data_IF_730157934335
#
_entry.id   IF_730157934335
#
_cell.length_a   1.000
_cell.length_b   1.000
_cell.length_c   1.000
_cell.angle_alpha   90.00
_cell.angle_beta   90.00
_cell.angle_gamma   90.00
#
_symmetry.space_group_name_H-M   'P 1'
#
loop_
_entity.id
_entity.type
_entity.pdbx_description
1 polymer ?
#
# COMPACT_ATOMS: atom_id res chain seq x y z
N UNK A 1 20.62 -23.31 -55.02
CA UNK A 1 20.84 -21.68 -54.61
C UNK A 1 19.67 -21.25 -53.95
N UNK A 2 18.32 -22.38 -54.05
CA UNK A 2 17.32 -21.69 -53.16
C UNK A 2 17.57 -22.08 -52.08
N UNK A 3 17.59 -22.95 -51.30
CA UNK A 3 18.30 -23.54 -50.18
C UNK A 3 19.20 -22.36 -48.85
N UNK A 4 20.02 -21.81 -50.08
CA UNK A 4 21.27 -20.92 -49.22
C UNK A 4 20.66 -19.83 -49.12
N UNK A 5 19.85 -19.46 -50.14
CA UNK A 5 18.81 -17.93 -49.95
C UNK A 5 18.58 -17.91 -48.75
N UNK A 6 17.71 -19.61 -48.67
CA UNK A 6 16.48 -19.54 -47.13
C UNK A 6 16.90 -19.65 -45.79
N UNK A 7 18.63 -19.99 -45.94
CA UNK A 7 19.21 -20.21 -45.03
C UNK A 7 20.12 -18.53 -44.55
N UNK A 8 20.03 -17.90 -45.47
CA UNK A 8 20.37 -16.42 -45.48
C UNK A 8 19.19 -15.53 -44.74
N UNK A 9 18.36 -15.68 -45.35
CA UNK A 9 17.24 -15.29 -44.37
C UNK A 9 16.96 -15.87 -42.95
N UNK A 10 17.06 -16.45 -42.47
CA UNK A 10 17.48 -17.09 -41.24
C UNK A 10 18.05 -16.11 -40.32
N UNK A 11 19.44 -15.62 -41.02
CA UNK A 11 20.80 -15.24 -40.19
C UNK A 11 19.88 -13.82 -39.91
N UNK A 12 18.38 -13.34 -40.10
CA UNK A 12 17.82 -12.21 -40.00
C UNK A 12 16.85 -12.29 -38.85
N UNK A 13 16.81 -13.16 -38.04
CA UNK A 13 16.29 -13.77 -36.31
C UNK A 13 16.94 -12.98 -35.20
N UNK A 14 17.77 -13.05 -35.42
CA UNK A 14 18.73 -12.13 -34.35
C UNK A 14 18.11 -10.52 -34.29
N UNK A 15 17.82 -10.01 -35.46
CA UNK A 15 17.06 -8.68 -35.19
C UNK A 15 15.73 -8.41 -34.43
N UNK A 16 15.09 -9.66 -34.39
CA UNK A 16 14.04 -9.61 -33.28
C UNK A 16 14.82 -9.56 -31.75
N UNK A 17 15.30 -10.09 -31.56
CA UNK A 17 16.19 -9.38 -30.30
C UNK A 17 16.10 -8.27 -29.63
N UNK A 18 16.17 -7.32 -30.60
CA UNK A 18 15.97 -5.94 -30.78
C UNK A 18 14.66 -5.32 -29.87
N UNK A 19 12.94 -6.14 -29.88
CA UNK A 19 12.43 -5.97 -28.85
C UNK A 19 12.45 -6.24 -27.69
N UNK A 20 13.97 -6.94 -27.26
CA UNK A 20 14.41 -6.83 -25.71
C UNK A 20 14.42 -5.66 -25.58
N UNK A 21 14.85 -4.40 -26.00
CA UNK A 21 14.85 -3.01 -25.90
C UNK A 21 13.54 -2.42 -25.18
N UNK A 22 12.57 -2.94 -25.73
CA UNK A 22 11.04 -3.06 -24.94
C UNK A 22 10.88 -3.23 -24.12
N UNK A 23 11.50 -4.34 -23.67
CA UNK A 23 10.96 -5.09 -22.11
C UNK A 23 11.91 -4.08 -21.64
N UNK A 24 13.17 -3.40 -21.49
CA UNK A 24 13.82 -2.69 -20.93
C UNK A 24 13.22 -1.44 -20.26
N UNK A 25 12.27 -0.66 -21.17
CA UNK A 25 11.58 0.59 -21.37
C UNK A 25 10.45 -0.34 -20.06
N UNK A 26 9.62 -1.02 -20.67
CA UNK A 26 8.36 -1.77 -19.41
C UNK A 26 8.95 -1.92 -18.01
N UNK A 27 9.80 -1.90 -17.59
CA UNK A 27 10.65 -2.08 -16.08
C UNK A 27 10.31 -0.86 -15.52
N UNK A 28 10.31 0.67 -15.88
CA UNK A 28 10.02 1.67 -15.45
C UNK A 28 8.46 2.11 -14.94
N UNK A 29 7.56 1.00 -15.16
CA UNK A 29 6.41 1.66 -15.01
C UNK A 29 5.84 0.74 -13.42
N UNK A 30 4.97 1.61 -12.68
CA UNK A 30 4.89 1.62 -11.24
C UNK A 30 3.97 0.12 -11.49
N UNK A 31 3.40 -0.23 -12.46
CA UNK A 31 2.94 -2.08 -12.44
C UNK A 31 3.69 -3.03 -12.51
N UNK A 32 5.00 -2.78 -11.88
CA UNK A 32 5.72 -3.26 -12.36
C UNK A 32 5.84 -5.37 -12.28
N UNK A 33 4.94 -5.90 -11.20
CA UNK A 33 3.90 -6.92 -11.26
C UNK A 33 3.23 -7.28 -12.25
N UNK A 34 2.15 -7.02 -12.97
CA UNK A 34 1.33 -6.91 -14.30
C UNK A 34 2.55 -7.34 -15.50
N UNK A 35 3.44 -6.05 -15.45
CA UNK A 35 4.31 -5.74 -16.22
C UNK A 35 5.20 -7.06 -16.66
N UNK A 36 6.04 -7.50 -15.69
CA UNK A 36 6.10 -8.80 -15.58
C UNK A 36 5.30 -9.82 -16.53
N UNK A 37 4.44 -10.28 -16.26
CA UNK A 37 3.58 -11.53 -16.93
C UNK A 37 3.31 -11.10 -18.00
N UNK A 38 2.71 -9.52 -18.63
CA UNK A 38 2.82 -9.49 -19.67
C UNK A 38 3.77 -9.42 -20.91
N UNK A 39 5.75 -9.56 -20.41
CA UNK A 39 6.43 -9.49 -20.87
C UNK A 39 6.97 -10.75 -21.26
N UNK A 40 6.16 -11.70 -20.10
CA UNK A 40 7.20 -13.15 -19.96
C UNK A 40 5.85 -13.86 -20.67
N UNK A 41 4.25 -13.70 -21.14
CA UNK A 41 3.74 -14.10 -22.33
C UNK A 41 4.30 -13.38 -23.91
N UNK A 42 4.27 -12.50 -23.70
CA UNK A 42 5.03 -12.04 -25.14
C UNK A 42 6.46 -12.75 -25.37
N UNK A 43 7.17 -13.30 -24.54
CA UNK A 43 8.15 -14.22 -24.88
C UNK A 43 7.72 -15.72 -25.04
N UNK A 44 7.18 -15.66 -24.52
CA UNK A 44 6.58 -17.39 -24.76
C UNK A 44 5.78 -17.74 -26.22
N UNK A 45 5.46 -16.64 -26.72
CA UNK A 45 4.71 -16.43 -28.35
C UNK A 45 5.88 -16.42 -28.97
N UNK A 46 6.91 -15.74 -28.43
CA UNK A 46 8.27 -15.46 -29.33
C UNK A 46 8.60 -16.61 -29.29
N UNK A 47 8.89 -17.66 -28.39
CA UNK A 47 9.58 -18.93 -28.42
C UNK A 47 8.98 -19.96 -29.33
N UNK A 48 7.13 -19.65 -29.31
CA UNK A 48 6.39 -20.33 -30.47
C UNK A 48 6.71 -20.17 -31.60
N UNK A 49 7.09 -18.99 -32.08
CA UNK A 49 7.38 -18.87 -33.22
C UNK A 49 8.43 -18.99 -33.61
N UNK A 50 9.11 -19.24 -33.28
CA UNK A 50 10.31 -19.99 -33.75
C UNK A 50 10.70 -21.22 -33.91
N UNK A 51 9.83 -21.81 -32.76
CA UNK A 51 10.21 -23.02 -32.67
C UNK A 51 9.06 -23.74 -34.13
N UNK A 52 7.97 -22.75 -34.25
CA UNK A 52 7.31 -23.54 -35.43
C UNK A 52 7.97 -22.96 -36.61
N UNK A 53 8.80 -22.14 -36.79
CA UNK A 53 9.15 -21.49 -38.21
C UNK A 53 10.59 -22.36 -38.16
N UNK A 54 11.25 -23.06 -37.09
CA UNK A 54 12.11 -24.08 -37.10
C UNK A 54 11.65 -25.30 -37.85
N UNK A 55 10.50 -25.56 -36.97
CA UNK A 55 9.93 -27.19 -37.44
C UNK A 55 9.51 -26.97 -38.75
N UNK A 56 8.50 -26.06 -39.50
CA UNK A 56 8.43 -25.74 -40.79
C UNK A 56 9.70 -25.67 -42.14
N UNK A 57 10.92 -25.20 -41.54
CA UNK A 57 11.30 -25.46 -42.03
C UNK A 57 12.90 -26.79 -42.39
N UNK A 58 12.40 -27.53 -41.31
CA UNK A 58 12.85 -29.28 -41.07
C UNK A 58 12.12 -30.07 -42.19
N UNK A 59 10.48 -29.66 -42.08
CA UNK A 59 9.67 -30.38 -42.51
C UNK A 59 10.16 -29.78 -44.50
N UNK A 60 9.93 -28.81 -45.07
CA UNK A 60 10.50 -27.95 -45.83
C UNK A 60 11.85 -28.65 -46.65
N UNK A 61 13.08 -29.09 -45.92
CA UNK A 61 14.27 -29.54 -46.01
C UNK A 61 13.79 -31.28 -46.32
N UNK A 62 13.16 -31.68 -45.45
CA UNK A 62 12.61 -33.25 -45.89
C UNK A 62 11.42 -33.80 -47.02
N UNK A 63 10.50 -32.60 -46.89
CA UNK A 63 9.87 -32.69 -48.28
C UNK A 63 10.58 -32.91 -49.69
N UNK A 64 11.54 -32.55 -49.67
CA UNK A 64 12.27 -32.52 -51.22
C UNK A 64 12.86 -33.80 -51.60
N UNK A 65 13.24 -34.90 -50.31
CA UNK A 65 13.52 -35.42 -50.63
C UNK A 65 12.25 -37.13 -50.91
N UNK A 66 11.75 -36.48 -51.22
CA UNK A 66 9.96 -37.38 -51.42
C UNK A 66 9.53 -38.14 -50.78
N UNK A 67 9.44 -37.99 -49.10
CA UNK A 67 9.24 -38.26 -48.18
C UNK A 67 7.71 -37.15 -47.78
N UNK A 68 6.99 -38.30 -47.32
CA UNK A 68 6.06 -37.43 -46.50
C UNK A 68 6.76 -36.45 -45.52
N UNK A 69 5.72 -35.49 -45.47
CA UNK A 69 6.13 -34.19 -44.18
C UNK A 69 5.14 -34.69 -42.86
N UNK A 70 5.40 -34.36 -42.03
CA UNK A 70 4.04 -34.10 -40.77
C UNK A 70 2.90 -33.42 -41.12
N UNK A 71 3.14 -32.41 -41.50
CA UNK A 71 2.33 -31.65 -42.09
C UNK A 71 1.20 -32.58 -43.63
N UNK A 72 1.23 -33.01 -44.39
CA UNK A 72 1.21 -33.90 -45.20
C UNK A 72 0.00 -35.10 -44.72
N UNK A 73 0.54 -35.65 -43.54
CA UNK A 73 0.11 -36.92 -43.04
C UNK A 73 -0.89 -36.42 -41.87
N UNK A 74 -0.36 -35.81 -41.10
CA UNK A 74 -1.34 -35.60 -39.88
C UNK A 74 -2.47 -34.38 -40.07
N UNK A 75 -2.73 -33.62 -41.14
CA UNK A 75 -2.96 -32.22 -41.42
C UNK A 75 -3.78 -32.53 -42.87
N UNK A 76 -3.72 -33.37 -43.55
CA UNK A 76 -4.01 -34.04 -45.07
C UNK A 76 -3.85 -32.27 -46.17
N UNK A 77 -2.71 -31.78 -45.35
CA UNK A 77 -2.81 -30.45 -45.97
C UNK A 77 -1.69 -30.31 -47.19
N UNK A 78 -2.40 -29.77 -48.53
CA UNK A 78 -1.34 -30.56 -49.68
C UNK A 78 -0.64 -28.78 -49.40
N UNK A 79 0.55 -28.44 -49.94
CA UNK A 79 0.92 -27.06 -50.26
C UNK A 79 0.43 -25.78 -50.78
N UNK A 80 -0.86 -26.03 -51.27
CA UNK A 80 -1.45 -25.47 -52.07
C UNK A 80 -2.58 -24.37 -51.13
N UNK A 81 -2.35 -24.70 -50.04
CA UNK A 81 -3.27 -23.84 -48.90
C UNK A 81 -2.45 -22.63 -48.42
N UNK A 82 -3.53 -21.49 -47.84
CA UNK A 82 -2.82 -20.27 -47.52
C UNK A 82 -1.73 -20.26 -46.19
N UNK A 83 -0.88 -19.32 -46.71
CA UNK A 83 -0.04 -19.03 -45.61
C UNK A 83 -0.38 -19.01 -43.99
N UNK A 84 -1.49 -17.91 -43.88
CA UNK A 84 -1.79 -17.80 -42.94
C UNK A 84 -2.47 -19.04 -42.46
N UNK A 85 -3.12 -20.14 -42.87
CA UNK A 85 -3.55 -21.36 -43.10
C UNK A 85 -2.15 -22.13 -42.10
N UNK A 86 -1.37 -22.05 -42.65
CA UNK A 86 -0.12 -23.18 -42.84
C UNK A 86 -0.04 -22.83 -41.18
N UNK A 87 0.82 -21.31 -41.26
CA UNK A 87 1.50 -20.75 -39.79
C UNK A 87 0.64 -21.22 -38.76
N UNK A 88 -1.07 -20.99 -38.72
CA UNK A 88 -2.05 -21.45 -37.68
C UNK A 88 -1.69 -22.65 -36.77
N UNK A 89 -1.35 -23.58 -37.76
CA UNK A 89 -1.16 -25.19 -37.40
C UNK A 89 -0.07 -24.84 -36.49
N UNK A 90 1.29 -24.71 -37.46
CA UNK A 90 2.26 -24.68 -36.82
C UNK A 90 2.74 -23.81 -35.51
N UNK A 91 1.81 -22.79 -35.21
CA UNK A 91 2.44 -22.16 -33.88
C UNK A 91 1.46 -23.09 -33.09
N UNK A 92 0.37 -24.14 -33.74
CA UNK A 92 -0.50 -24.34 -32.95
C UNK A 92 0.72 -25.79 -32.30
N UNK A 93 1.47 -26.68 -33.17
CA UNK A 93 1.96 -27.83 -33.42
C UNK A 93 2.89 -27.04 -31.74
N UNK A 94 3.77 -26.00 -32.54
CA UNK A 94 4.85 -25.78 -31.13
C UNK A 94 4.30 -25.23 -29.77
N UNK A 95 2.95 -24.52 -29.20
CA UNK A 95 2.62 -24.88 -27.97
C UNK A 95 2.64 -26.00 -27.43
N UNK A 96 1.66 -27.10 -28.33
CA UNK A 96 1.68 -28.49 -27.75
C UNK A 96 3.36 -29.55 -27.70
N UNK A 97 3.92 -28.57 -28.42
CA UNK A 97 5.31 -29.41 -28.23
C UNK A 97 6.27 -28.84 -27.23
N UNK A 98 5.86 -27.48 -27.05
CA UNK A 98 6.29 -26.29 -25.58
C UNK A 98 5.75 -27.02 -24.42
N UNK A 99 4.68 -27.28 -24.37
CA UNK A 99 3.46 -27.92 -22.77
C UNK A 99 3.97 -29.44 -22.79
N UNK A 100 4.51 -30.07 -23.49
CA UNK A 100 5.13 -31.33 -23.69
C UNK A 100 3.86 -32.50 -23.88
N UNK A 101 2.76 -31.62 -24.67
CA UNK A 101 2.05 -32.64 -25.64
C UNK A 101 2.26 -33.50 -26.93
N UNK A 102 2.81 -35.03 -26.66
CA UNK A 102 3.22 -35.34 -27.12
C UNK A 102 2.74 -35.38 -28.79
N UNK A 103 3.62 -35.46 -29.84
CA UNK A 103 3.27 -35.17 -31.49
C UNK A 103 3.30 -36.44 -31.85
N UNK A 104 3.18 -36.89 -32.68
CA UNK A 104 3.35 -37.95 -33.45
C UNK A 104 4.73 -37.44 -34.61
N UNK A 105 6.05 -37.66 -34.26
CA UNK A 105 6.91 -37.17 -35.21
C UNK A 105 7.37 -38.49 -36.17
N UNK A 106 7.53 -38.21 -37.56
CA UNK A 106 7.74 -39.17 -38.94
C UNK A 106 8.95 -39.45 -38.86
N UNK A 107 9.98 -38.74 -39.05
CA UNK A 107 11.04 -38.47 -39.41
C UNK A 107 12.07 -38.51 -38.13
N UNK A 108 13.49 -39.38 -38.30
CA UNK A 108 14.51 -39.09 -37.33
C UNK A 108 15.02 -38.18 -36.71
N UNK A 109 14.76 -36.57 -37.93
CA UNK A 109 15.07 -35.41 -37.61
C UNK A 109 14.36 -34.90 -36.82
N UNK A 110 12.89 -35.07 -37.40
CA UNK A 110 11.95 -34.00 -36.44
C UNK A 110 11.97 -34.87 -35.06
N UNK A 111 12.02 -35.95 -34.73
CA UNK A 111 12.04 -36.88 -33.64
C UNK A 111 13.24 -35.93 -32.43
N UNK A 112 13.95 -36.02 -32.74
CA UNK A 112 15.81 -35.19 -32.74
C UNK A 112 15.18 -33.74 -32.12
N UNK A 113 14.75 -32.90 -33.03
CA UNK A 113 14.20 -31.71 -32.80
C UNK A 113 12.50 -31.47 -31.89
N UNK A 114 12.12 -32.65 -32.13
CA UNK A 114 11.00 -32.54 -30.69
C UNK A 114 11.48 -32.79 -29.67
N UNK A 115 12.21 -33.88 -29.64
CA UNK A 115 13.00 -34.04 -27.86
C UNK A 115 13.93 -32.65 -27.54
N UNK A 116 14.53 -32.09 -28.33
CA UNK A 116 15.12 -30.85 -28.01
C UNK A 116 13.93 -29.91 -27.68
N UNK A 117 12.96 -29.29 -28.25
CA UNK A 117 11.80 -29.07 -28.02
C UNK A 117 10.93 -28.81 -26.85
N UNK A 118 10.88 -30.28 -26.38
CA UNK A 118 10.59 -30.51 -25.17
C UNK A 118 11.23 -30.37 -24.07
N UNK A 119 12.86 -30.58 -24.00
CA UNK A 119 13.62 -30.06 -23.13
C UNK A 119 13.24 -28.48 -23.17
N UNK A 120 13.03 -27.53 -23.81
CA UNK A 120 13.06 -26.12 -23.80
C UNK A 120 11.83 -25.87 -23.18
N UNK A 121 10.64 -26.86 -23.07
CA UNK A 121 9.41 -26.55 -22.77
C UNK A 121 9.29 -27.15 -21.25
N UNK A 122 9.96 -27.87 -20.88
CA UNK A 122 9.76 -28.25 -19.32
C UNK A 122 10.74 -27.22 -18.64
N UNK A 123 11.48 -26.37 -19.02
CA UNK A 123 12.21 -25.11 -18.88
C UNK A 123 11.29 -24.65 -18.66
N UNK A 124 10.43 -23.55 -19.57
CA UNK A 124 9.57 -22.69 -19.98
C UNK A 124 8.57 -22.84 -18.83
N UNK A 125 8.07 -24.40 -18.62
CA UNK A 125 6.70 -24.29 -18.02
C UNK A 125 7.20 -24.15 -16.33
N UNK A 126 8.71 -25.05 -15.92
CA UNK A 126 9.13 -24.28 -14.73
C UNK A 126 9.05 -23.42 -14.44
N UNK A 127 9.64 -21.95 -15.27
CA UNK A 127 9.49 -21.18 -15.30
C UNK A 127 8.34 -19.96 -15.39
N UNK A 128 7.30 -21.11 -15.95
CA UNK A 128 6.09 -19.89 -15.44
C UNK A 128 5.00 -20.52 -14.44
N UNK A 129 5.40 -21.82 -13.89
CA UNK A 129 5.26 -22.11 -12.35
C UNK A 129 5.46 -21.02 -11.09
N UNK A 130 7.24 -20.99 -11.48
CA UNK A 130 7.90 -20.27 -10.65
C UNK A 130 7.09 -18.57 -10.60
N UNK A 131 6.97 -18.11 -11.63
CA UNK A 131 6.70 -16.51 -11.79
C UNK A 131 4.98 -16.60 -11.53
N UNK A 132 3.99 -17.24 -11.54
CA UNK A 132 2.91 -17.43 -11.23
C UNK A 132 2.90 -17.28 -9.68
N UNK A 133 3.46 -18.48 -9.09
CA UNK A 133 3.74 -18.48 -7.47
C UNK A 133 4.11 -17.57 -7.30
N UNK A 134 5.55 -16.49 -7.97
CA UNK A 134 6.04 -15.16 -7.24
C UNK A 134 4.98 -14.01 -7.54
N UNK A 135 4.15 -13.94 -8.22
CA UNK A 135 2.75 -12.90 -8.38
C UNK A 135 1.75 -13.24 -7.48
N UNK A 136 2.19 -14.57 -6.85
CA UNK A 136 0.04 -14.95 -6.31
C UNK A 136 0.97 -15.02 -4.45
N UNK A 137 2.46 -14.68 -4.64
CA UNK A 137 2.72 -14.95 -3.62
C UNK A 137 3.02 -13.06 -3.01
N UNK A 138 3.46 -12.27 -3.86
CA UNK A 138 3.84 -10.94 -3.89
C UNK A 138 2.57 -10.25 -3.37
N UNK A 139 1.21 -10.64 -4.35
CA UNK A 139 0.15 -9.83 -4.20
C UNK A 139 -0.30 -10.11 -2.61
N UNK A 140 -0.40 -11.60 -2.03
CA UNK A 140 -0.59 -11.53 -0.46
C UNK A 140 0.47 -10.90 0.45
N UNK A 141 1.40 -10.25 -0.04
CA UNK A 141 2.69 -9.75 0.97
C UNK A 141 2.35 -8.48 1.86
N UNK A 142 1.13 -7.69 1.42
CA UNK A 142 0.53 -6.95 2.04
C UNK A 142 -0.64 -7.55 3.43
N UNK A 143 -1.59 -8.53 3.52
CA UNK A 143 -2.07 -9.33 3.97
C UNK A 143 -1.70 -10.18 4.86
N UNK A 144 -0.37 -10.35 4.17
CA UNK A 144 0.15 -11.89 5.08
C UNK A 144 1.24 -10.99 5.90
N UNK A 145 1.40 -9.79 6.16
CA UNK A 145 2.12 -9.13 6.80
C UNK A 145 0.98 -8.52 7.95
N UNK A 146 -0.16 -8.65 7.51
CA UNK A 146 -1.29 -8.06 8.97
C UNK A 146 -1.78 -9.65 9.53
N UNK A 147 -1.81 -10.80 8.58
CA UNK A 147 -1.97 -12.46 9.30
C UNK A 147 -1.23 -12.81 10.47
N UNK A 148 0.27 -12.25 9.94
CA UNK A 148 1.17 -12.63 10.38
C UNK A 148 1.19 -11.98 11.65
N UNK A 149 1.36 -10.42 12.04
CA UNK A 149 1.26 -10.05 13.27
C UNK A 149 0.16 -10.40 14.31
N UNK A 150 -1.03 -10.79 13.47
CA UNK A 150 -2.17 -10.91 14.67
C UNK A 150 -2.10 -12.16 14.86
N UNK A 151 -1.69 -13.34 14.22
CA UNK A 151 -1.10 -14.72 14.69
C UNK A 151 -0.55 -14.54 15.58
N UNK A 152 1.25 -14.01 15.72
CA UNK A 152 1.72 -13.96 16.31
C UNK A 152 1.83 -13.42 17.81
N UNK A 153 1.00 -12.30 17.44
CA UNK A 153 0.02 -11.37 19.06
C UNK A 153 -0.97 -12.33 19.24
N UNK A 154 -1.59 -12.78 19.15
CA UNK A 154 -2.61 -13.89 19.34
C UNK A 154 -2.35 -14.86 20.17
N UNK A 155 -0.94 -15.84 19.60
CA UNK A 155 -0.37 -16.62 20.52
C UNK A 155 0.43 -16.02 21.54
N UNK A 156 0.93 -14.99 21.46
CA UNK A 156 1.64 -14.13 22.85
C UNK A 156 0.09 -13.90 23.80
N UNK A 157 -0.67 -13.86 23.36
CA UNK A 157 -2.03 -13.56 24.17
C UNK A 157 -2.21 -14.97 24.82
N UNK A 158 -2.31 -16.25 24.15
CA UNK A 158 -2.70 -16.87 24.80
C UNK A 158 -1.27 -17.54 25.56
N UNK A 159 -0.28 -17.56 25.13
CA UNK A 159 0.60 -17.73 26.20
C UNK A 159 0.38 -17.54 27.40
N UNK A 160 -0.22 -16.13 27.73
CA UNK A 160 -0.24 -15.26 29.00
C UNK A 160 -1.37 -15.37 29.69
N UNK A 161 -1.98 -16.40 28.67
CA UNK A 161 -3.49 -16.49 29.38
C UNK A 161 -4.84 -15.23 29.76
N UNK A 162 -4.45 -14.68 28.84
CA UNK A 162 -5.16 -13.54 29.02
C UNK A 162 -6.67 -13.57 28.47
N UNK A 163 -7.81 -12.89 29.08
CA UNK A 163 -9.24 -13.17 29.24
C UNK A 163 -9.66 -12.87 27.76
N UNK A 164 -10.42 -13.03 26.52
CA UNK A 164 -11.23 -13.12 25.40
C UNK A 164 -11.20 -12.01 25.53
N UNK A 165 -12.08 -11.21 26.13
CA UNK A 165 -12.23 -9.85 26.04
C UNK A 165 -10.92 -9.18 25.83
N UNK A 166 -9.85 -9.25 26.66
CA UNK A 166 -8.90 -8.06 26.08
C UNK A 166 -8.03 -8.60 24.90
N UNK A 167 -8.15 -10.13 24.71
CA UNK A 167 -8.09 -10.64 23.05
C UNK A 167 -8.38 -10.09 22.43
N UNK A 168 -9.41 -9.81 21.97
CA UNK A 168 -10.65 -9.11 21.09
C UNK A 168 -10.30 -7.68 21.03
N UNK A 169 -10.04 -6.85 22.36
CA UNK A 169 -9.15 -5.60 22.27
C UNK A 169 -8.50 -5.22 21.53
N UNK A 170 -7.64 -6.16 21.75
CA UNK A 170 -6.14 -6.21 21.35
C UNK A 170 -5.86 -6.47 19.71
N UNK A 171 -6.84 -7.55 19.16
CA UNK A 171 -7.09 -7.95 17.63
C UNK A 171 -7.51 -6.27 17.09
N UNK A 172 -8.47 -5.74 17.80
CA UNK A 172 -9.16 -4.59 17.00
C UNK A 172 -8.75 -3.59 17.36
N UNK A 173 -7.41 -3.15 18.10
CA UNK A 173 -6.75 -2.06 18.07
C UNK A 173 -5.71 -2.29 16.89
N UNK A 174 -5.32 -3.54 16.11
CA UNK A 174 -4.70 -3.86 15.35
C UNK A 174 -5.15 -3.80 14.09
N UNK A 175 -6.55 -4.28 14.17
CA UNK A 175 -7.02 -4.55 12.99
C UNK A 175 -7.43 -2.52 12.65
N UNK A 176 -7.59 -1.74 13.42
CA UNK A 176 -8.03 -0.32 13.23
C UNK A 176 -6.77 0.19 12.85
N UNK A 177 -5.27 0.17 13.31
CA UNK A 177 -3.94 0.42 13.15
C UNK A 177 -3.48 0.06 11.35
N UNK A 178 -4.19 -1.36 10.86
CA UNK A 178 -4.05 -1.68 9.77
C UNK A 178 -4.98 -0.99 8.59
N UNK A 179 -6.05 -0.93 9.06
CA UNK A 179 -7.33 -0.37 8.04
C UNK A 179 -6.88 0.94 8.12
N UNK A 180 -6.28 1.59 9.09
CA UNK A 180 -6.49 3.35 8.46
C UNK A 180 -4.66 3.44 8.04
N UNK A 181 -4.00 3.01 8.56
CA UNK A 181 -2.39 3.52 8.06
C UNK A 181 -1.83 2.50 7.46
N UNK A 182 -2.21 1.09 7.31
CA UNK A 182 -1.55 0.05 6.56
C UNK A 182 -0.49 0.01 7.22
N UNK A 183 -0.04 0.52 8.29
CA UNK A 183 1.26 -0.15 9.41
C UNK A 183 0.97 0.03 10.91
N UNK A 184 1.59 -1.06 11.88
CA UNK A 184 1.86 -1.22 12.56
C UNK A 184 2.88 0.01 13.63
N UNK A 185 3.15 0.91 12.98
CA UNK A 185 3.90 2.07 13.82
C UNK A 185 3.03 3.13 12.93
N UNK A 186 2.77 3.77 13.28
CA UNK A 186 1.64 5.00 12.88
C UNK A 186 2.58 6.14 12.90
N UNK A 187 3.23 5.72 14.72
CA UNK A 187 4.60 7.35 14.43
C UNK A 187 5.17 7.40 13.85
N UNK A 188 5.84 6.24 12.76
CA UNK A 188 7.07 6.26 11.62
C UNK A 188 8.26 6.06 12.66
N UNK A 189 8.09 5.98 13.55
CA UNK A 189 9.59 5.75 14.52
C UNK A 189 10.66 4.91 13.81
N UNK A 190 9.93 4.16 13.13
CA UNK A 190 11.18 2.61 12.24
C UNK A 190 11.75 3.32 11.50
N UNK A 191 10.97 3.88 10.86
CA UNK A 191 11.48 4.34 9.16
C UNK A 191 12.30 5.39 9.26
N UNK A 192 12.23 6.58 10.20
CA UNK A 192 12.30 7.41 10.31
C UNK A 192 13.65 7.78 10.68
N UNK A 193 14.37 6.40 11.69
CA UNK A 193 15.30 6.26 12.32
C UNK A 193 16.35 5.97 11.87
N UNK A 194 16.07 5.63 10.23
CA UNK A 194 17.53 5.11 9.26
C UNK A 194 17.56 6.43 8.58
N UNK A 195 17.10 7.35 8.58
CA UNK A 195 16.94 8.85 7.40
C UNK A 195 17.53 9.94 8.40
N UNK A 196 18.24 10.68 7.18
CA UNK A 196 19.27 11.87 7.65
C UNK A 196 18.55 12.84 8.48
N UNK A 197 18.74 13.24 9.90
CA UNK A 197 18.44 14.34 10.81
C UNK A 197 17.51 15.15 9.61
N UNK A 198 17.82 15.60 9.20
CA UNK A 198 17.01 17.11 7.95
C UNK A 198 16.00 16.10 7.55
N UNK A 199 15.88 15.06 6.63
CA UNK A 199 14.58 14.32 6.06
C UNK A 199 13.64 13.67 7.13
N UNK A 200 14.13 13.26 8.34
CA UNK A 200 13.46 13.07 9.48
C UNK A 200 12.74 14.19 10.06
N UNK A 201 13.14 15.45 10.25
CA UNK A 201 12.39 16.46 10.71
C UNK A 201 11.61 16.86 9.76
N UNK A 202 11.65 16.95 8.50
CA UNK A 202 10.67 17.16 7.59
C UNK A 202 9.70 16.61 7.67
N UNK A 203 9.85 15.32 7.80
CA UNK A 203 8.76 14.15 7.98
C UNK A 203 8.06 14.61 8.76
N UNK A 204 8.46 14.11 10.19
CA UNK A 204 8.16 15.06 11.36
C UNK A 204 7.28 16.02 11.53
N UNK A 205 7.76 17.10 10.80
CA UNK A 205 7.05 18.20 10.57
C UNK A 205 5.52 18.05 9.71
N UNK A 206 5.81 17.25 8.91
CA UNK A 206 4.86 17.25 7.99
C UNK A 206 3.29 16.35 8.64
N UNK A 207 3.82 15.38 9.23
CA UNK A 207 3.05 14.08 10.31
C UNK A 207 2.42 14.86 11.23
N UNK A 208 3.23 16.07 11.85
CA UNK A 208 2.34 16.89 13.12
C UNK A 208 1.70 17.91 12.49
N UNK A 209 1.65 18.87 11.23
CA UNK A 209 1.11 19.97 10.82
C UNK A 209 0.42 20.47 11.27
N UNK A 210 -1.18 19.06 11.23
CA UNK A 210 -2.54 19.60 11.89
C UNK A 210 -2.39 20.23 13.62
N UNK A 211 -1.46 19.40 13.88
CA UNK A 211 -1.44 19.90 15.39
C UNK A 211 -0.96 21.63 15.95
N UNK A 212 0.46 21.53 14.88
CA UNK A 212 1.47 22.64 14.71
C UNK A 212 0.10 23.85 14.14
N UNK A 213 -0.80 23.87 13.37
CA UNK A 213 -1.32 24.73 12.88
C UNK A 213 -2.65 25.04 13.79
N UNK A 214 -3.64 24.31 13.88
CA UNK A 214 -4.87 24.26 14.99
C UNK A 214 -4.72 24.81 16.36
N UNK A 215 -3.34 24.40 17.32
CA UNK A 215 -3.06 25.04 18.24
C UNK A 215 -2.46 26.90 18.32
N UNK A 216 -3.23 27.29 19.35
CA UNK A 216 -2.89 28.35 18.98
C UNK A 216 -1.75 29.20 19.55
N UNK A 217 -1.07 28.14 20.30
CA UNK A 217 -0.20 28.81 21.18
C UNK A 217 1.65 28.21 20.49
N UNK A 218 1.45 27.27 19.61
CA UNK A 218 2.30 26.63 18.60
C UNK A 218 2.47 28.04 17.49
N UNK A 219 1.56 28.36 17.19
CA UNK A 219 1.51 29.67 16.41
C UNK A 219 2.72 30.88 16.32
N UNK A 220 2.84 31.08 17.75
CA UNK A 220 3.98 32.19 18.60
C UNK A 220 5.19 31.29 18.34
N UNK A 221 5.32 30.35 18.44
CA UNK A 221 6.48 29.32 19.07
C UNK A 221 7.63 29.79 17.65
N UNK A 222 9.13 29.97 18.23
CA UNK A 222 10.16 30.07 17.17
C UNK A 222 9.80 28.62 16.25
N UNK A 223 10.51 28.88 14.96
CA UNK A 223 10.60 27.36 14.40
C UNK A 223 11.51 26.40 14.78
N UNK A 224 12.47 26.62 15.69
CA UNK A 224 13.71 25.92 16.18
C UNK A 224 12.29 25.14 17.52
N UNK A 225 11.80 25.94 18.34
CA UNK A 225 11.02 24.84 19.38
C UNK A 225 9.38 24.42 18.39
N UNK A 226 9.47 24.62 17.89
CA UNK A 226 8.05 23.97 17.04
C UNK A 226 9.19 22.69 16.74
N UNK A 227 10.40 22.97 15.69
CA UNK A 227 11.25 21.70 15.14
C UNK A 227 11.47 20.73 16.99
N UNK A 228 11.74 21.26 17.84
CA UNK A 228 12.14 20.19 19.25
C UNK A 228 10.71 19.65 19.75
N UNK A 229 9.43 20.65 19.25
CA UNK A 229 7.94 20.23 19.59
C UNK A 229 7.38 18.74 19.21
N UNK A 230 7.96 18.78 18.07
CA UNK A 230 7.42 17.67 16.68
C UNK A 230 8.12 16.21 17.38
N UNK A 231 9.29 16.33 17.70
CA UNK A 231 10.46 15.53 17.75
C UNK A 231 9.78 14.73 19.62
N UNK A 232 9.51 15.73 20.14
CA UNK A 232 8.99 15.03 21.69
C UNK A 232 7.14 14.57 21.61
N UNK A 233 6.33 14.97 20.53
CA UNK A 233 5.42 14.17 20.11
C UNK A 233 5.54 12.66 20.48
N UNK A 234 4.25 12.00 21.28
CA UNK A 234 4.32 10.54 21.20
C UNK A 234 3.18 10.14 20.15
N UNK A 235 2.76 9.33 19.39
CA UNK A 235 1.36 9.11 18.61
C UNK A 235 0.81 7.70 19.72
N UNK A 236 -0.29 7.58 20.02
CA UNK A 236 -1.28 7.03 20.35
C UNK A 236 -2.61 6.94 20.06
N UNK A 237 -3.23 5.38 20.08
CA UNK A 237 -4.32 5.01 19.57
C UNK A 237 -5.12 4.44 20.45
N UNK A 238 -6.90 5.29 20.71
CA UNK A 238 -7.43 5.23 21.78
C UNK A 238 -8.85 4.21 20.81
N UNK A 239 -8.91 3.00 21.50
CA UNK A 239 -10.23 2.40 20.66
C UNK A 239 -12.02 3.21 21.39
N UNK A 240 -13.03 2.83 21.03
CA UNK A 240 -14.08 3.53 21.13
C UNK A 240 -14.11 2.99 22.73
N UNK A 241 -14.64 4.04 23.79
CA UNK A 241 -15.33 3.68 25.10
C UNK A 241 -13.43 3.80 25.80
N UNK A 242 -12.45 3.36 25.08
CA UNK A 242 -11.13 3.74 25.95
C UNK A 242 -11.39 5.35 27.04
N UNK A 243 -11.16 5.29 27.77
CA UNK A 243 -10.59 6.31 28.74
C UNK A 243 -8.94 6.96 28.02
N UNK A 244 -9.02 8.42 27.79
CA UNK A 244 -8.35 9.37 27.26
C UNK A 244 -7.85 9.75 28.59
N UNK A 245 -8.41 10.15 29.34
CA UNK A 245 -8.28 10.90 31.23
C UNK A 245 -9.55 10.85 31.51
N UNK A 246 -8.89 10.17 32.83
CA UNK A 246 -9.82 10.14 33.91
C UNK A 246 -9.65 11.64 34.97
N UNK A 247 -10.74 11.73 35.50
CA UNK A 247 -11.67 12.41 36.45
C UNK A 247 -10.89 12.65 38.30
N UNK A 248 -10.05 13.02 38.59
CA UNK A 248 -9.35 12.95 39.83
C UNK A 248 -7.77 12.52 39.51
N UNK A 249 -7.49 11.71 38.62
CA UNK A 249 -6.07 11.72 38.48
C UNK A 249 -5.65 12.62 38.06
N UNK A 250 -4.14 12.44 38.43
CA UNK A 250 -3.10 13.49 38.50
C UNK A 250 -2.50 13.15 36.87
N UNK A 251 -2.61 13.70 35.95
CA UNK A 251 -2.16 13.67 34.35
C UNK A 251 -0.78 14.47 34.14
N UNK A 252 0.18 13.88 33.66
CA UNK A 252 1.13 14.24 32.85
C UNK A 252 1.49 14.98 31.55
N UNK A 253 0.64 14.23 30.66
CA UNK A 253 0.42 14.33 29.64
C UNK A 253 -0.73 15.53 29.00
N UNK A 254 -0.31 16.34 28.43
CA UNK A 254 -1.26 17.23 27.14
C UNK A 254 -1.65 15.95 25.81
N UNK A 255 -3.10 16.33 25.71
CA UNK A 255 -3.16 15.39 24.60
C UNK A 255 -3.99 16.13 23.29
N UNK A 256 -3.75 15.65 22.20
CA UNK A 256 -4.26 16.97 21.11
C UNK A 256 -5.05 15.65 20.26
N UNK A 257 -6.25 15.72 19.80
CA UNK A 257 -7.23 14.77 18.96
C UNK A 257 -6.66 15.05 17.02
N UNK A 258 -6.25 14.53 16.84
CA UNK A 258 -5.85 14.05 15.63
C UNK A 258 -6.88 13.30 14.56
N UNK A 259 -7.56 12.72 14.91
CA UNK A 259 -8.71 12.18 14.27
C UNK A 259 -9.91 11.15 14.95
N UNK A 260 -11.16 11.89 14.84
CA UNK A 260 -12.27 10.78 15.89
C UNK A 260 -12.67 11.84 16.54
N UNK A 261 -13.44 11.52 17.72
CA UNK A 261 -13.88 12.67 18.48
C UNK A 261 -14.20 11.93 19.79
N UNK A 262 -14.00 13.01 21.16
CA UNK A 262 -14.25 12.23 22.28
C UNK A 262 -15.35 12.55 23.12
N UNK A 263 -16.24 12.23 23.81
CA UNK A 263 -16.76 12.65 24.71
C UNK A 263 -16.39 13.15 25.95
N UNK A 264 -16.74 14.34 26.48
CA UNK A 264 -16.37 14.95 28.35
C UNK A 264 -17.31 14.69 29.06
N UNK A 265 -16.71 13.58 29.90
CA UNK A 265 -17.96 13.37 31.46
C UNK A 265 -17.56 14.05 32.47
N UNK A 266 -18.53 14.33 33.38
CA UNK A 266 -17.84 15.13 34.79
C UNK A 266 -19.02 14.26 36.00
N UNK A 267 -18.17 13.90 36.56
CA UNK A 267 -18.68 13.15 38.09
C UNK A 267 -20.10 13.44 38.10
N UNK A 268 -20.83 13.14 38.60
CA UNK A 268 -22.55 13.08 38.82
C UNK A 268 -23.66 13.60 37.48
N UNK A 269 -22.90 13.99 36.34
CA UNK A 269 -23.70 13.82 35.25
C UNK A 269 -23.99 12.65 34.47
N UNK A 270 -24.99 12.51 34.30
CA UNK A 270 -25.14 10.79 33.42
C UNK A 270 -25.27 11.12 31.98
N UNK A 271 -24.78 12.84 31.48
CA UNK A 271 -24.77 13.06 29.76
C UNK A 271 -23.66 13.54 29.58
N UNK A 272 -22.85 13.02 28.76
CA UNK A 272 -21.59 14.27 28.15
C UNK A 272 -21.79 15.84 28.70
N UNK A 273 -20.97 16.88 28.75
CA UNK A 273 -21.05 17.74 28.97
C UNK A 273 -20.61 18.70 27.89
N UNK A 274 -19.71 17.67 27.08
CA UNK A 274 -19.20 18.08 25.82
C UNK A 274 -18.85 17.79 24.66
N UNK A 275 -18.20 17.68 23.74
CA UNK A 275 -17.50 17.05 22.43
C UNK A 275 -16.18 17.87 22.03
N UNK A 276 -15.24 16.69 22.00
CA UNK A 276 -14.06 16.90 21.42
C UNK A 276 -13.72 16.89 20.12
N UNK A 277 -13.52 17.85 19.28
CA UNK A 277 -13.21 17.51 18.35
C UNK A 277 -11.90 17.06 17.54
N UNK A 278 -11.63 17.25 16.00
CA UNK A 278 -10.35 17.07 15.48
C UNK A 278 -9.66 18.71 15.75
N UNK A 279 -8.17 18.67 16.45
CA UNK A 279 -7.84 19.74 16.50
C UNK A 279 -7.98 20.47 17.59
N UNK A 280 -8.77 19.99 19.09
CA UNK A 280 -8.65 20.26 19.83
C UNK A 280 -7.90 19.56 20.96
N UNK A 281 -7.43 20.06 22.29
CA UNK A 281 -6.57 19.11 23.01
C UNK A 281 -7.29 19.46 24.67
N UNK A 282 -6.40 18.71 25.86
CA UNK A 282 -6.37 18.60 27.10
C UNK A 282 -5.13 18.39 27.90
N UNK A 283 -5.13 19.21 29.03
CA UNK A 283 -4.04 18.50 30.00
C UNK A 283 -3.30 19.37 29.77
N UNK A 284 -3.45 20.77 29.42
CA UNK A 284 -2.73 21.89 29.39
C UNK A 284 -2.31 22.45 30.94
N UNK A 285 -3.31 22.34 31.90
CA UNK A 285 -2.97 22.62 33.08
C UNK A 285 -2.02 21.74 34.00
N UNK A 286 -1.96 20.29 33.29
CA UNK A 286 -1.13 19.10 33.80
C UNK A 286 0.03 19.10 33.62
N UNK A 287 0.60 20.06 32.24
CA UNK A 287 2.12 20.46 31.63
C UNK A 287 2.62 21.12 33.32
N UNK A 288 1.80 22.48 33.23
CA UNK A 288 2.23 23.70 34.10
C UNK A 288 2.43 23.15 35.59
N UNK A 289 1.52 22.94 35.98
CA UNK A 289 1.37 22.32 37.56
C UNK A 289 0.79 20.78 38.09
N UNK A 290 0.84 20.37 39.35
CA UNK A 290 0.41 19.28 39.83
C UNK A 290 -0.90 19.32 39.90
N UNK A 291 -1.81 19.71 38.47
CA UNK A 291 -3.35 19.02 38.30
C UNK A 291 -3.80 18.07 38.16
N UNK A 292 -5.27 17.96 39.02
CA UNK A 292 -6.16 16.52 38.82
C UNK A 292 -6.91 16.88 37.48
N UNK A 293 -7.13 16.08 36.87
CA UNK A 293 -7.93 16.18 35.61
C UNK A 293 -9.44 16.75 36.47
N UNK A 294 -10.35 17.29 35.94
CA UNK A 294 -11.86 17.79 36.51
C UNK A 294 -12.74 17.06 35.61
N UNK A 295 -12.83 16.49 34.47
CA UNK A 295 -13.21 16.19 33.77
C UNK A 295 -12.31 14.81 33.44
N UNK A 296 -13.57 13.68 32.77
CA UNK A 296 -12.92 12.37 31.99
C UNK A 296 -13.45 12.74 30.69
N UNK A 297 -12.49 12.24 29.97
CA UNK A 297 -12.30 12.20 28.78
C UNK A 297 -12.69 10.73 27.89
N UNK A 298 -13.54 10.11 27.17
CA UNK A 298 -13.60 9.28 26.61
C UNK A 298 -14.11 9.14 25.26
N UNK A 299 -12.97 8.47 24.48
CA UNK A 299 -12.92 8.12 22.70
C UNK A 299 -14.28 7.73 22.46
N UNK A 300 -14.89 8.59 21.81
CA UNK A 300 -16.15 8.03 21.08
C UNK A 300 -16.73 7.00 19.89
N UNK A 301 -15.50 7.17 19.17
CA UNK A 301 -14.91 6.27 18.10
C UNK A 301 -12.95 5.97 18.35
N UNK A 302 -13.11 5.09 17.51
CA UNK A 302 -11.19 5.05 17.18
C UNK A 302 -10.91 6.40 16.71
N UNK A 303 -9.93 6.86 17.83
CA UNK A 303 -9.62 8.31 17.93
C UNK A 303 -8.11 8.48 17.91
N UNK A 304 -7.19 9.06 17.03
CA UNK A 304 -5.65 9.17 16.83
C UNK A 304 -5.67 10.37 17.61
N UNK A 305 -4.22 10.20 18.33
CA UNK A 305 -4.32 11.48 19.13
C UNK A 305 -2.44 11.45 19.15
N UNK A 306 -1.89 12.76 19.56
CA UNK A 306 -0.65 13.26 19.61
C UNK A 306 -0.56 13.27 21.49
N UNK A 307 0.50 13.47 21.85
CA UNK A 307 0.77 13.17 23.61
C UNK A 307 2.20 14.12 23.52
N UNK A 308 1.80 15.16 24.40
CA UNK A 308 3.26 15.63 24.99
C UNK A 308 3.17 15.26 26.48
N UNK A 309 4.37 14.62 26.63
CA UNK A 309 4.67 13.99 28.41
C UNK A 309 5.01 15.68 28.92
N UNK A 310 5.32 15.51 30.02
CA UNK A 310 5.66 16.76 30.88
C UNK A 310 6.98 17.12 31.17
N UNK A 311 7.88 15.75 31.23
CA UNK A 311 8.96 15.94 31.41
C UNK A 311 9.81 16.25 29.82
N UNK A 312 9.38 16.32 28.83
CA UNK A 312 9.68 16.64 27.40
C UNK A 312 9.38 17.73 27.31
N UNK A 313 8.24 18.37 27.58
CA UNK A 313 7.86 19.66 27.70
C UNK A 313 8.80 20.54 28.58
N UNK A 314 9.00 20.53 29.94
CA UNK A 314 9.90 20.90 30.92
C UNK A 314 11.37 20.93 29.77
N UNK A 315 11.87 19.90 29.98
CA UNK A 315 12.67 20.15 29.02
C UNK A 315 13.03 21.35 28.16
N UNK A 316 12.15 21.27 26.55
CA UNK A 316 12.15 22.45 25.80
C UNK A 316 11.79 23.72 26.65
N UNK A 317 11.00 23.67 27.88
CA UNK A 317 10.98 24.98 28.56
C UNK A 317 12.42 25.38 28.86
N UNK A 318 13.34 25.09 29.06
CA UNK A 318 14.73 25.53 29.79
C UNK A 318 15.51 26.20 28.33
N UNK A 319 14.63 25.58 26.91
CA UNK A 319 15.50 26.17 26.39
C UNK A 319 14.63 27.33 25.69
N UNK A 320 13.49 26.78 26.22
CA UNK A 320 12.31 28.32 25.04
C UNK A 320 11.29 28.74 25.97
N UNK A 321 11.73 29.51 27.05
CA UNK A 321 10.84 29.41 28.01
C UNK A 321 9.83 30.80 27.66
N UNK A 322 9.62 31.30 26.67
CA UNK A 322 8.50 32.16 25.85
C UNK A 322 7.41 31.11 25.57
N UNK A 323 7.23 29.33 25.33
CA UNK A 323 6.66 28.43 25.30
C UNK A 323 5.83 28.29 26.57
N UNK A 324 6.70 28.21 27.87
CA UNK A 324 5.55 28.38 29.06
C UNK A 324 4.81 29.51 29.31
N UNK A 325 5.42 30.78 28.96
CA UNK A 325 4.22 31.92 28.94
C UNK A 325 2.95 32.07 28.39
N UNK A 326 3.38 31.48 26.91
CA UNK A 326 2.35 31.24 26.31
C UNK A 326 0.74 30.27 26.49
N UNK A 327 1.62 29.18 27.03
CA UNK A 327 0.37 28.19 27.48
C UNK A 327 -0.35 28.73 28.90
N UNK A 328 0.47 28.98 29.79
CA UNK A 328 0.10 30.11 31.07
C UNK A 328 -1.16 30.61 30.63
N UNK A 329 -0.97 31.82 29.32
CA UNK A 329 -1.68 32.89 29.43
C UNK A 329 -2.62 31.93 28.78
N UNK A 330 -2.70 31.25 27.65
CA UNK A 330 -3.55 30.19 27.17
C UNK A 330 -4.74 29.56 28.02
N UNK A 331 -3.90 28.89 29.01
CA UNK A 331 -4.95 28.18 30.41
C UNK A 331 -5.46 28.90 31.27
N UNK A 332 -5.04 30.35 31.77
CA UNK A 332 -5.19 31.41 32.29
C UNK A 332 -7.21 31.60 31.68
N UNK A 333 -7.36 31.72 30.42
CA UNK A 333 -8.09 32.38 29.12
C UNK A 333 -9.19 31.68 29.10
N UNK A 334 -8.87 29.93 29.30
CA UNK A 334 -9.76 28.64 29.58
C UNK A 334 -10.86 28.61 30.63
N UNK A 335 -9.78 28.85 31.72
CA UNK A 335 -10.56 29.05 33.00
C UNK A 335 -11.63 30.53 33.34
N UNK A 336 -11.70 31.33 32.63
CA UNK A 336 -12.80 32.49 32.22
C UNK A 336 -13.59 31.83 31.71
N UNK A 337 -13.35 31.17 30.99
CA UNK A 337 -14.77 30.68 29.62
C UNK A 337 -14.97 29.52 30.29
N UNK A 338 -14.28 28.62 30.96
CA UNK A 338 -15.25 27.91 32.05
C UNK A 338 -16.06 27.95 33.34
N UNK A 339 -15.66 29.42 33.84
CA UNK A 339 -16.17 30.13 34.89
C UNK A 339 -18.27 30.99 34.51
N UNK A 340 -17.80 30.79 33.29
CA UNK A 340 -18.74 31.72 32.57
C UNK A 340 -19.47 30.62 30.75
N UNK A 341 -20.66 29.95 31.90
CA UNK A 341 -21.19 28.87 30.97
C UNK A 341 -21.20 29.23 29.40
N UNK A 342 -20.00 28.63 28.95
CA UNK A 342 -20.38 28.22 27.50
C UNK A 342 -18.57 27.51 27.12
N UNK A 343 -18.89 26.12 27.05
CA UNK A 343 -18.42 25.51 25.85
C UNK A 343 -18.75 25.96 24.47
N UNK A 344 -18.40 26.79 24.29
CA UNK A 344 -18.76 27.50 22.45
C UNK A 344 -17.97 26.13 21.68
N UNK A 345 -19.35 25.45 21.12
CA UNK A 345 -19.40 24.69 19.73
C UNK A 345 -19.72 25.80 18.80
N UNK A 346 -18.55 26.30 18.45
CA UNK A 346 -18.62 27.24 17.37
C UNK A 346 -18.89 26.27 16.17
N UNK A 347 -20.09 25.83 16.10
CA UNK A 347 -20.66 25.38 14.61
C UNK A 347 -19.89 26.51 14.00
N UNK A 348 -19.09 26.27 13.37
CA UNK A 348 -18.63 26.51 12.04
C UNK A 348 -19.71 26.05 11.00
N UNK A 349 -20.39 26.54 11.01
CA UNK A 349 -21.50 25.84 9.51
C UNK A 349 -20.73 26.42 8.31
N UNK A 350 -20.71 25.11 7.93
CA UNK A 350 -19.67 25.46 6.58
C UNK A 350 -21.24 25.99 5.71
N UNK A 351 -20.66 26.73 4.85
CA UNK A 351 -21.66 27.24 3.81
C UNK A 351 -21.79 26.52 3.28
N UNK A 352 -22.57 25.60 2.85
CA UNK A 352 -22.90 25.56 1.13
C UNK A 352 -23.65 26.33 0.40
N UNK A 353 -22.49 26.88 -0.48
CA UNK A 353 -23.39 27.60 -1.11
C UNK A 353 -24.26 27.13 -2.16
N UNK A 354 -25.60 26.59 -1.78
CA UNK A 354 -26.46 25.71 -2.99
C UNK A 354 -26.95 27.01 -3.92
N UNK A 355 -26.41 26.62 -5.16
CA UNK A 355 -26.62 27.00 -6.09
C UNK A 355 -28.01 26.34 -6.91
N UNK A 356 -28.85 27.50 -6.97
CA UNK A 356 -29.96 27.20 -7.55
C UNK A 356 -29.88 27.53 -8.82
N UNK A 357 -29.70 26.27 -9.53
CA UNK A 357 -30.14 26.49 -10.96
C UNK A 357 -31.46 26.94 -10.91
N UNK A 358 -31.59 27.86 -11.69
CA UNK A 358 -33.42 28.40 -12.13
C UNK A 358 -33.12 27.68 -13.45
N UNK A 359 -34.24 26.79 -14.16
CA UNK A 359 -34.54 26.65 -14.69
C UNK A 359 -35.53 27.45 -15.34
N UNK A 360 -35.73 28.53 -16.42
CA UNK A 360 -35.84 29.05 -17.30
C UNK A 360 -35.83 28.78 -18.86
N UNK A 361 -37.16 28.19 -18.79
CA UNK A 361 -37.71 27.51 -20.46
C UNK A 361 -37.49 28.22 -21.41
N UNK A 362 -36.25 27.70 -22.65
CA UNK A 362 -37.00 28.78 -23.78
C UNK A 362 -37.19 27.69 -24.89
N UNK A 363 -38.77 27.72 -25.17
CA UNK A 363 -39.21 27.03 -26.35
C UNK A 363 -39.11 27.92 -27.39
N UNK A 364 -38.82 26.65 -28.89
CA UNK A 364 -38.86 27.65 -29.92
C UNK A 364 -37.30 27.58 -30.96
N UNK A 365 -36.83 26.54 -31.92
CA UNK A 365 -37.60 26.66 -32.90
C UNK A 365 -37.03 25.19 -33.36
#
# INVERSE_FOLDING_TARGET
>A
NAKLTTLLRLLKLPRLLRLGRIFKYMERFKYAGAMKIVRFILGIIMIAHWVGCTFFFIMYLEGEDGRGTWLEDNVGLRTNESIWFQYTILIYAAFKMLIGEGMEMQTPTEQVFGAGVLLLGTVVTAVIVGNVSFVVSNQNSTSYKYHSKVDMVTDEMRALQLPVELQDRTIAYYEYLWNRHRTFDPSGTRFTQDLSPTLRTEILLHMNKDVIVNCAFFRKCSNECILRLVHAFRYRVFLTDDVIAEEGQASQEMVFLIHGNARIMQLGHRMPIGLMQVGDYFGEKSLLMHHRNAVSIIANCNTDTRVLVKREFEDICIDFPDLRDEITKTSTHNDVTESGNNFRGDTRVGGEEEQTVSTEGRKKK
#
